data_IF_484023370957
#
_entry.id   IF_484023370957
#
_cell.length_a   1.000
_cell.length_b   1.000
_cell.length_c   1.000
_cell.angle_alpha   90.00
_cell.angle_beta   90.00
_cell.angle_gamma   90.00
#
_symmetry.space_group_name_H-M   'P 1'
#
loop_
_entity.id
_entity.type
_entity.pdbx_description
1 polymer ?
#
# COMPACT_ATOMS: atom_id res chain seq x y z
N UNK A 1 -35.82 7.55 4.11
CA UNK A 1 -34.66 6.92 4.03
C UNK A 1 -34.73 6.32 4.96
N UNK A 2 -34.37 4.78 4.68
CA UNK A 2 -34.17 3.28 5.21
C UNK A 2 -32.87 3.50 5.55
N UNK A 3 -32.25 3.86 6.54
CA UNK A 3 -31.02 3.77 7.70
C UNK A 3 -30.55 2.68 7.33
N UNK A 4 -29.67 2.35 6.34
CA UNK A 4 -29.09 0.96 6.01
C UNK A 4 -28.16 1.08 6.95
N UNK A 5 -28.65 0.01 8.45
CA UNK A 5 -27.54 0.32 9.75
C UNK A 5 -26.26 -0.97 9.61
N UNK A 6 -24.84 0.17 9.12
CA UNK A 6 -23.75 -0.89 9.40
C UNK A 6 -23.72 -1.53 10.14
N UNK A 7 -24.11 -2.95 9.70
CA UNK A 7 -23.45 -4.32 10.69
C UNK A 7 -22.41 -3.87 10.55
N UNK A 8 -21.58 -4.47 11.97
CA UNK A 8 -20.33 -4.51 12.28
C UNK A 8 -19.90 -5.95 12.80
N UNK A 9 -20.01 -6.39 11.31
CA UNK A 9 -19.84 -8.03 11.01
C UNK A 9 -18.00 -8.31 10.76
N UNK A 10 -17.25 -7.11 10.78
CA UNK A 10 -15.67 -7.38 10.38
C UNK A 10 -14.96 -7.65 11.64
N UNK A 11 -14.33 -9.41 11.47
CA UNK A 11 -14.06 -9.81 12.41
C UNK A 11 -12.38 -9.41 11.88
N UNK A 12 -11.89 -9.38 13.10
CA UNK A 12 -10.13 -9.27 12.88
C UNK A 12 -9.13 -9.55 11.78
N UNK A 13 -9.56 -10.75 11.54
CA UNK A 13 -9.44 -11.65 10.35
C UNK A 13 -9.48 -10.91 8.65
N UNK A 14 -10.86 -10.38 8.43
CA UNK A 14 -11.26 -9.81 7.61
C UNK A 14 -10.88 -8.45 7.58
N UNK A 15 -10.41 -7.72 8.09
CA UNK A 15 -9.34 -6.38 8.33
C UNK A 15 -8.16 -6.96 8.11
N UNK A 16 -7.62 -7.42 8.87
CA UNK A 16 -6.08 -8.16 8.22
C UNK A 16 -5.78 -8.43 6.69
N UNK A 17 -7.13 -9.48 6.07
CA UNK A 17 -7.34 -9.24 5.02
C UNK A 17 -7.46 -8.09 3.99
N UNK A 18 -8.20 -7.19 4.45
CA UNK A 18 -8.31 -6.10 3.45
C UNK A 18 -7.26 -5.46 3.69
N UNK A 19 -6.56 -5.19 4.96
CA UNK A 19 -5.30 -4.42 5.16
C UNK A 19 -4.04 -4.87 3.86
N UNK A 20 -3.82 -6.24 4.13
CA UNK A 20 -2.82 -7.15 3.41
C UNK A 20 -3.23 -6.69 2.20
N UNK A 21 -4.57 -6.88 1.22
CA UNK A 21 -4.87 -6.47 -0.13
C UNK A 21 -4.88 -5.40 -0.28
N UNK A 22 -4.51 -4.55 0.11
CA UNK A 22 -4.77 -3.10 0.23
C UNK A 22 -3.11 -2.42 0.23
N UNK A 23 -2.03 -3.55 0.95
CA UNK A 23 -0.88 -3.16 0.67
C UNK A 23 -0.21 -3.63 0.49
N UNK A 24 -0.79 -4.78 0.10
CA UNK A 24 0.18 -5.57 -1.61
C UNK A 24 -0.43 -4.72 -3.16
N UNK A 25 -1.58 -4.53 -2.76
CA UNK A 25 -2.11 -3.81 -4.28
C UNK A 25 -1.58 -2.29 -4.37
N UNK A 26 -1.99 -1.49 -3.47
CA UNK A 26 -1.15 -0.13 -3.72
C UNK A 26 0.31 -0.12 -3.49
N UNK A 27 0.53 -0.53 -2.38
CA UNK A 27 2.06 -0.38 -1.69
C UNK A 27 3.19 -1.49 -3.03
N UNK A 28 2.84 -2.40 -2.98
CA UNK A 28 4.04 -2.89 -3.35
C UNK A 28 3.73 -3.30 -5.25
N UNK A 29 2.58 -3.49 -5.93
CA UNK A 29 2.15 -3.23 -7.06
C UNK A 29 2.14 -1.77 -7.82
N UNK A 30 0.86 -0.90 -7.21
CA UNK A 30 0.61 0.03 -7.81
C UNK A 30 1.66 1.29 -7.78
N UNK A 31 2.54 2.00 -6.91
CA UNK A 31 3.45 2.44 -6.59
C UNK A 31 5.09 2.64 -7.31
N UNK A 32 5.13 1.18 -7.33
CA UNK A 32 6.72 1.17 -8.00
C UNK A 32 6.35 0.62 -10.04
N UNK A 33 5.02 0.29 -10.32
CA UNK A 33 4.68 0.41 -11.21
C UNK A 33 4.38 1.75 -12.11
N UNK A 34 4.15 2.93 -10.96
CA UNK A 34 3.93 3.75 -11.36
C UNK A 34 5.62 4.68 -11.46
N UNK A 35 6.31 4.27 -10.80
CA UNK A 35 8.13 4.73 -10.58
C UNK A 35 8.44 4.44 -12.12
N UNK A 36 8.00 3.27 -12.28
CA UNK A 36 8.90 2.58 -13.47
C UNK A 36 8.29 2.89 -14.31
N UNK A 37 7.10 3.52 -14.77
CA UNK A 37 6.59 4.32 -16.09
C UNK A 37 7.33 5.82 -16.08
N UNK A 38 7.47 6.59 -14.81
CA UNK A 38 8.54 7.50 -14.88
C UNK A 38 9.28 7.30 -15.40
N UNK A 39 10.70 6.87 -14.70
CA UNK A 39 12.03 6.54 -14.47
C UNK A 39 12.33 5.32 -15.43
N UNK A 40 11.42 4.72 -15.75
CA UNK A 40 12.05 3.63 -16.57
C UNK A 40 13.43 1.81 -15.46
N UNK A 41 14.26 1.54 -15.91
CA UNK A 41 14.98 0.55 -15.24
C UNK A 41 15.88 0.87 -14.01
N UNK A 42 15.78 2.76 -13.93
CA UNK A 42 16.18 3.50 -12.41
C UNK A 42 15.27 3.40 -11.43
N UNK A 43 14.05 3.41 -12.04
CA UNK A 43 13.37 2.85 -10.43
C UNK A 43 13.60 1.87 -9.62
N UNK A 44 14.19 0.58 -9.65
CA UNK A 44 14.70 -0.12 -8.64
C UNK A 44 15.25 0.81 -7.62
N UNK A 45 16.09 1.30 -8.10
CA UNK A 45 17.44 2.39 -7.25
C UNK A 45 16.73 3.33 -6.84
N UNK A 46 15.89 3.83 -7.25
CA UNK A 46 14.95 5.09 -6.83
C UNK A 46 14.10 4.77 -5.27
N UNK A 47 13.30 3.56 -5.89
CA UNK A 47 12.40 2.77 -4.80
C UNK A 47 13.41 2.51 -3.61
N UNK A 48 14.54 2.36 -3.55
CA UNK A 48 15.51 1.47 -2.52
C UNK A 48 16.03 2.58 -2.01
N UNK A 49 16.11 3.93 -2.22
CA UNK A 49 16.37 5.16 -1.93
C UNK A 49 15.65 5.37 -1.54
N UNK A 50 14.12 5.85 -1.62
CA UNK A 50 13.14 6.19 -1.03
C UNK A 50 12.59 5.57 0.35
N UNK A 51 12.99 4.00 0.29
CA UNK A 51 12.91 3.40 2.01
C UNK A 51 13.98 3.38 2.28
N UNK A 52 15.17 3.96 2.14
CA UNK A 52 16.14 4.18 2.75
C UNK A 52 15.91 5.70 3.70
N UNK A 53 15.36 6.23 3.00
CA UNK A 53 15.21 8.14 3.89
C UNK A 53 14.34 7.80 4.41
N UNK A 54 13.26 6.96 4.09
CA UNK A 54 11.48 6.97 5.17
C UNK A 54 12.34 6.28 6.26
N UNK A 55 12.98 4.86 6.16
CA UNK A 55 13.39 3.60 7.16
C UNK A 55 14.31 4.90 8.36
N UNK A 56 15.18 5.34 7.71
CA UNK A 56 15.81 6.60 8.82
C UNK A 56 15.21 7.54 9.58
N UNK A 57 13.86 7.74 9.01
CA UNK A 57 12.79 8.85 9.07
C UNK A 57 12.27 8.37 10.53
N UNK A 58 11.64 6.66 10.33
CA UNK A 58 10.44 5.67 10.90
C UNK A 58 11.64 5.22 12.21
N UNK A 59 13.24 5.28 12.44
CA UNK A 59 13.80 4.65 13.12
C UNK A 59 14.37 6.03 13.97
#
# INVERSE_FOLDING_TARGET
MTEEKLVRGISRWDLTAIIINTIIGAGIFGLPAKVHALIGTWSLIAFFACALIVGFIVV
#
